data_IF_907129780288
#
_entry.id   IF_907129780288
#
_cell.length_a   1.000
_cell.length_b   1.000
_cell.length_c   1.000
_cell.angle_alpha   90.00
_cell.angle_beta   90.00
_cell.angle_gamma   90.00
#
_symmetry.space_group_name_H-M   'P 1'
#
loop_
_entity.id
_entity.type
_entity.pdbx_description
1 polymer ?
#
# COMPACT_ATOMS: atom_id res chain seq x y z
N UNK A 1 4.68 -31.99 18.45
CA UNK A 1 3.20 -31.02 18.32
C UNK A 1 3.69 -30.09 17.63
N UNK A 2 3.24 -30.24 16.22
CA UNK A 2 3.28 -29.14 15.61
C UNK A 2 1.75 -28.60 14.91
N UNK A 3 2.29 -27.23 15.54
CA UNK A 3 0.65 -26.52 15.29
C UNK A 3 0.64 -26.00 13.98
N UNK A 4 -0.37 -26.80 13.47
CA UNK A 4 -0.39 -26.05 11.58
C UNK A 4 -0.58 -24.89 11.33
N UNK A 5 -0.19 -23.98 10.64
CA UNK A 5 -0.06 -22.93 10.12
C UNK A 5 -0.75 -23.01 9.11
N UNK A 6 -1.74 -23.56 8.57
CA UNK A 6 -2.12 -23.30 6.69
C UNK A 6 -4.04 -23.06 6.69
N UNK A 7 -3.65 -22.02 6.90
CA UNK A 7 -5.47 -21.47 6.28
C UNK A 7 -4.74 -21.07 5.00
N UNK A 8 -5.57 -21.24 3.54
CA UNK A 8 -5.57 -20.62 2.45
C UNK A 8 -5.73 -18.78 2.99
N UNK A 9 -4.76 -18.20 2.24
CA UNK A 9 -4.14 -17.22 1.69
C UNK A 9 -5.04 -16.87 0.69
N UNK A 10 -6.29 -16.36 0.85
CA UNK A 10 -7.14 -16.11 -0.54
C UNK A 10 -6.56 -14.39 -0.55
N UNK A 11 -5.52 -14.45 -1.32
CA UNK A 11 -5.29 -12.90 -1.78
C UNK A 11 -6.14 -12.26 -2.61
N UNK A 12 -7.58 -11.71 -2.78
CA UNK A 12 -7.67 -10.75 -3.57
C UNK A 12 -7.77 -9.39 -3.05
N UNK A 13 -7.95 -8.64 -4.13
CA UNK A 13 -7.45 -6.75 -4.06
C UNK A 13 -7.98 -6.41 -2.45
N UNK A 14 -8.88 -7.03 -1.81
CA UNK A 14 -9.24 -6.58 -0.05
C UNK A 14 -8.34 -7.15 0.73
N UNK A 15 -7.51 -8.09 0.20
CA UNK A 15 -6.39 -8.54 1.35
C UNK A 15 -5.15 -7.58 1.78
N UNK A 16 -4.86 -7.10 0.49
CA UNK A 16 -3.88 -6.13 0.66
C UNK A 16 -4.62 -4.38 0.98
N UNK A 17 -5.60 -4.17 0.85
CA UNK A 17 -6.06 -3.20 1.72
C UNK A 17 -6.54 -3.92 2.74
N UNK A 18 -6.71 -4.72 3.40
CA UNK A 18 -7.06 -5.62 4.78
C UNK A 18 -5.73 -5.17 6.04
N UNK A 19 -4.17 -5.45 4.96
CA UNK A 19 -2.87 -5.61 5.69
C UNK A 19 -3.01 -3.89 6.22
N UNK A 20 -2.92 -2.90 4.96
CA UNK A 20 -2.61 -1.85 5.32
C UNK A 20 -3.52 -1.57 6.04
N UNK A 21 -4.68 -1.57 6.94
CA UNK A 21 -5.75 -0.93 7.53
C UNK A 21 -5.22 -1.89 8.74
N UNK A 22 -4.46 -2.90 8.87
CA UNK A 22 -4.68 -3.72 10.18
C UNK A 22 -3.80 -2.65 11.14
N UNK A 23 -4.10 -3.07 12.48
CA UNK A 23 -3.57 -2.19 13.52
C UNK A 23 -1.83 -2.14 13.34
N UNK A 24 -2.18 -0.90 14.05
CA UNK A 24 -0.44 -0.56 14.08
C UNK A 24 0.52 -0.79 15.54
N UNK A 25 1.11 -1.78 14.81
CA UNK A 25 2.30 -2.47 16.07
C UNK A 25 3.24 -1.21 16.17
N UNK A 26 3.49 -0.86 17.34
CA UNK A 26 4.62 0.21 17.72
C UNK A 26 4.30 1.69 19.04
N UNK A 27 5.00 1.85 18.94
CA UNK A 27 5.28 2.66 20.82
C UNK A 27 6.25 4.21 19.95
N UNK A 28 4.96 4.92 18.79
CA UNK A 28 5.86 5.67 18.50
C UNK A 28 4.79 6.55 18.44
N UNK A 29 4.85 7.87 18.05
CA UNK A 29 3.71 8.95 17.12
C UNK A 29 2.64 8.65 16.79
N UNK A 30 1.23 7.79 17.29
CA UNK A 30 0.13 7.23 16.29
C UNK A 30 -0.40 7.79 15.21
N UNK A 31 -0.27 8.92 14.99
CA UNK A 31 -0.12 9.96 14.24
C UNK A 31 0.29 10.15 12.75
N UNK A 32 2.10 9.96 13.32
CA UNK A 32 2.84 10.27 12.11
C UNK A 32 2.81 8.30 11.75
N UNK A 33 2.50 7.81 12.21
CA UNK A 33 2.08 5.81 11.69
C UNK A 33 1.17 5.73 10.75
N UNK A 34 -0.29 6.38 11.16
CA UNK A 34 -1.08 6.26 10.57
C UNK A 34 -0.87 6.96 8.72
N UNK A 35 -0.62 8.67 9.25
CA UNK A 35 0.20 9.39 7.51
C UNK A 35 1.13 8.30 6.86
N UNK A 36 2.03 8.00 7.16
CA UNK A 36 2.95 7.19 6.69
C UNK A 36 2.15 5.77 6.25
N UNK A 37 1.47 5.16 6.84
CA UNK A 37 0.63 4.03 6.21
C UNK A 37 0.12 4.06 5.06
N UNK A 38 -1.13 5.54 5.60
CA UNK A 38 -2.19 5.61 4.17
C UNK A 38 -1.08 6.37 3.18
N UNK A 39 -0.42 6.98 3.34
CA UNK A 39 0.76 7.66 2.49
C UNK A 39 1.19 6.61 1.34
N UNK A 40 1.87 5.45 2.07
CA UNK A 40 2.34 4.42 1.40
C UNK A 40 1.79 3.36 0.85
N UNK A 41 0.24 3.17 1.00
CA UNK A 41 -1.14 2.73 0.51
C UNK A 41 -1.04 3.30 -0.89
N UNK A 42 -1.01 4.91 -0.60
CA UNK A 42 -1.51 5.48 -1.99
C UNK A 42 -0.50 5.72 -3.02
N UNK A 43 0.69 5.84 -2.10
CA UNK A 43 2.13 5.75 -3.15
C UNK A 43 2.06 4.12 -4.06
N UNK A 44 1.85 3.23 -3.62
CA UNK A 44 1.65 1.85 -3.76
C UNK A 44 0.54 1.58 -4.90
N UNK A 45 -0.74 2.72 -5.09
CA UNK A 45 -1.66 2.38 -5.66
C UNK A 45 -2.24 1.37 -5.16
N UNK A 46 -1.98 0.67 -3.84
CA UNK A 46 -3.48 -0.21 -3.27
C UNK A 46 -4.41 0.62 -3.20
N UNK A 47 -4.83 2.00 -2.34
CA UNK A 47 -5.43 2.89 -2.64
C UNK A 47 -5.46 3.75 -3.66
N UNK A 48 -6.43 3.37 -4.67
CA UNK A 48 -6.63 4.31 -5.94
C UNK A 48 -7.24 5.62 -5.97
N UNK A 49 -6.63 6.50 -6.84
CA UNK A 49 -7.62 8.07 -7.27
C UNK A 49 -8.59 7.63 -6.61
N UNK A 50 -9.56 8.82 -6.06
CA UNK A 50 -11.12 8.21 -6.05
C UNK A 50 -11.61 7.79 -5.53
N UNK A 51 -10.94 6.70 -4.28
CA UNK A 51 -11.20 5.72 -3.60
C UNK A 51 -11.90 6.64 -2.35
N UNK A 52 -13.15 6.34 -1.90
CA UNK A 52 -13.46 6.83 -0.54
C UNK A 52 -12.77 6.03 1.09
N UNK A 53 -12.35 6.38 1.49
CA UNK A 53 -12.28 5.75 2.55
C UNK A 53 -13.15 5.54 3.80
N UNK A 54 -12.93 4.43 4.86
CA UNK A 54 -14.17 4.31 5.60
C UNK A 54 -14.49 4.75 6.42
N UNK A 55 -15.72 5.38 7.03
CA UNK A 55 -15.69 6.39 8.10
C UNK A 55 -14.72 6.70 9.22
N UNK A 56 -15.03 7.47 9.54
CA UNK A 56 -13.45 7.84 10.88
C UNK A 56 -13.64 6.88 11.84
N UNK A 57 -14.84 6.37 12.27
CA UNK A 57 -14.82 5.51 13.53
C UNK A 57 -14.10 4.07 13.11
N UNK A 58 -14.98 3.61 11.62
CA UNK A 58 -14.43 2.61 11.34
C UNK A 58 -12.74 2.54 10.78
N UNK A 59 -12.43 3.13 10.30
CA UNK A 59 -10.86 3.18 9.83
C UNK A 59 -10.03 3.72 10.99
N UNK A 60 -10.43 4.08 12.36
CA UNK A 60 -9.74 4.44 13.72
C UNK A 60 -9.68 2.62 14.24
N UNK A 61 -10.83 2.29 14.44
CA UNK A 61 -11.37 0.81 14.92
C UNK A 61 -10.00 -0.06 13.86
N UNK A 62 -10.06 0.08 12.63
CA UNK A 62 -9.26 -0.78 12.19
C UNK A 62 -7.72 -0.58 12.02
N UNK A 63 -7.01 0.64 12.06
CA UNK A 63 -5.88 1.09 12.57
C UNK A 63 -4.93 0.64 13.68
N UNK A 64 -6.45 0.34 14.79
CA UNK A 64 -6.09 0.41 16.60
C UNK A 64 -5.66 2.00 17.34
N UNK A 65 -5.83 2.73 16.34
CA UNK A 65 -6.43 4.11 17.00
C UNK A 65 -7.18 4.81 17.27
N UNK A 66 -7.08 6.14 18.16
CA UNK A 66 -8.26 6.60 18.62
C UNK A 66 -8.94 7.83 17.57
N UNK A 67 -10.18 7.94 17.43
CA UNK A 67 -10.84 9.11 16.15
C UNK A 67 -9.85 10.34 16.14
N UNK A 68 -9.63 11.28 17.44
CA UNK A 68 -8.76 12.18 17.57
C UNK A 68 -7.34 11.96 16.55
N UNK A 69 -6.62 10.96 16.99
CA UNK A 69 -5.34 10.29 16.43
C UNK A 69 -5.53 10.39 14.82
N UNK A 70 -6.63 9.68 14.26
CA UNK A 70 -6.94 9.67 13.29
C UNK A 70 -7.40 10.93 12.40
N UNK A 71 -7.90 11.64 13.15
CA UNK A 71 -8.53 12.99 12.83
C UNK A 71 -7.33 14.02 12.43
N UNK A 72 -6.50 13.64 13.42
CA UNK A 72 -5.45 14.77 12.95
C UNK A 72 -4.21 14.21 11.70
N UNK A 73 -4.05 12.59 11.68
CA UNK A 73 -3.16 12.13 10.24
C UNK A 73 -4.29 12.81 8.87
N UNK A 74 -5.60 12.55 9.14
CA UNK A 74 -6.65 13.13 8.09
C UNK A 74 -6.21 14.67 7.80
N UNK A 75 -6.02 15.13 8.43
CA UNK A 75 -5.21 16.86 8.76
C UNK A 75 -4.17 16.62 7.72
N UNK A 76 -3.30 16.66 8.22
CA UNK A 76 -2.22 16.23 7.93
C UNK A 76 -1.96 15.55 6.29
N UNK A 77 -2.74 14.52 5.92
CA UNK A 77 -2.89 13.84 4.87
C UNK A 77 -3.88 14.77 3.97
N UNK A 78 -4.42 15.94 4.22
CA UNK A 78 -5.34 16.74 3.31
C UNK A 78 -4.48 17.69 3.31
N UNK A 79 -3.73 18.40 4.40
CA UNK A 79 -2.27 18.95 3.69
C UNK A 79 -1.51 18.86 2.68
N UNK A 80 -1.05 17.63 2.70
CA UNK A 80 -0.40 17.13 1.63
C UNK A 80 -0.69 16.50 0.53
N UNK A 81 -2.73 16.81 0.55
CA UNK A 81 -2.53 16.77 -0.46
C UNK A 81 -3.53 15.37 -1.43
N UNK A 82 -3.05 14.46 -0.27
CA UNK A 82 -3.24 13.11 -0.74
C UNK A 82 -4.64 12.53 -0.07
N UNK A 83 -5.44 13.85 0.33
CA UNK A 83 -6.77 13.41 0.87
C UNK A 83 -7.65 14.23 0.70
N UNK A 84 -8.74 14.09 0.05
CA UNK A 84 -9.84 15.53 -0.01
C UNK A 84 -11.31 15.00 0.80
N UNK A 85 -11.91 15.99 1.27
CA UNK A 85 -12.51 15.85 1.96
C UNK A 85 -14.24 16.39 1.57
N UNK A 86 -15.11 15.56 0.95
CA UNK A 86 -16.50 16.01 0.30
C UNK A 86 -17.45 15.95 1.38
N UNK A 87 -18.85 17.26 1.29
CA UNK A 87 -19.18 17.48 2.36
C UNK A 87 -21.00 16.95 1.74
N UNK A 88 -22.12 17.01 2.52
CA UNK A 88 -23.08 16.71 1.70
C UNK A 88 -23.23 14.79 1.92
N UNK A 89 -24.66 14.49 1.30
CA UNK A 89 -25.39 13.62 1.16
C UNK A 89 -24.17 12.78 0.06
N UNK A 90 -23.55 11.68 0.49
CA UNK A 90 -22.30 10.55 -0.10
C UNK A 90 -21.04 11.66 0.42
N UNK A 91 -20.59 12.35 0.71
CA UNK A 91 -20.09 12.73 1.54
C UNK A 91 -19.30 12.05 2.27
N UNK A 92 -17.49 12.38 2.73
CA UNK A 92 -16.36 11.51 3.48
C UNK A 92 -15.08 12.19 3.24
N UNK A 93 -14.35 11.16 3.73
CA UNK A 93 -12.75 11.14 3.04
C UNK A 93 -12.33 10.61 1.56
N UNK A 94 -11.64 11.24 0.78
CA UNK A 94 -11.52 10.59 -1.00
C UNK A 94 -9.88 10.44 -1.12
N UNK A 95 -9.53 9.95 -1.20
CA UNK A 95 -7.72 9.32 -1.84
C UNK A 95 -7.63 10.41 -3.28
N UNK A 96 -6.78 10.88 -3.23
CA UNK A 96 -5.84 11.86 -4.47
C UNK A 96 -4.62 11.45 -4.86
N UNK A 97 -4.71 10.37 -5.65
CA UNK A 97 -3.87 9.61 -6.28
C UNK A 97 -3.44 10.29 -7.69
N UNK A 98 -3.47 11.35 -8.16
CA UNK A 98 -3.01 12.19 -9.87
C UNK A 98 -1.43 11.77 -9.70
N UNK A 99 -1.14 11.39 -10.86
CA UNK A 99 0.04 10.97 -11.42
C UNK A 99 1.06 12.21 -11.25
N UNK A 100 0.59 13.28 -11.24
CA UNK A 100 1.63 13.95 -11.19
C UNK A 100 1.87 14.69 -9.75
N UNK A 101 0.96 14.25 -8.51
CA UNK A 101 1.39 14.38 -7.22
C UNK A 101 2.10 13.42 -6.97
N UNK A 102 1.78 12.03 -7.24
CA UNK A 102 2.75 11.30 -6.84
C UNK A 102 3.60 10.96 -7.60
N UNK A 103 4.38 11.75 -8.79
CA UNK A 103 5.86 11.71 -9.26
C UNK A 103 6.55 12.53 -8.90
N UNK A 104 5.54 13.69 -8.56
CA UNK A 104 6.36 15.18 -7.62
C UNK A 104 7.12 14.61 -6.45
N UNK A 105 5.44 13.63 -5.67
CA UNK A 105 6.17 13.32 -3.97
C UNK A 105 7.37 12.32 -4.52
N UNK A 106 7.44 10.95 -5.10
CA UNK A 106 7.98 10.58 -5.19
C UNK A 106 9.88 10.96 -5.66
N UNK A 107 9.59 12.16 -6.55
CA UNK A 107 10.77 12.86 -6.80
C UNK A 107 11.42 13.79 -5.59
N UNK A 108 10.65 14.28 -4.71
CA UNK A 108 10.76 15.25 -4.24
C UNK A 108 11.70 14.23 -2.61
N UNK A 109 11.12 12.76 -2.48
CA UNK A 109 11.49 12.16 -1.85
C UNK A 109 13.22 11.70 -2.22
N UNK A 110 13.43 11.13 -3.50
CA UNK A 110 14.61 10.73 -4.06
C UNK A 110 15.57 11.67 -3.59
N UNK A 111 15.13 13.10 -3.52
CA UNK A 111 16.59 13.91 -3.16
C UNK A 111 16.68 13.90 -2.03
N UNK A 112 15.92 13.41 -1.18
CA UNK A 112 16.80 13.36 0.29
C UNK A 112 17.45 12.19 0.65
N UNK A 113 17.53 11.06 -0.47
CA UNK A 113 18.63 9.79 -0.12
C UNK A 113 20.14 10.51 -1.08
N UNK A 114 21.02 9.96 -0.22
CA UNK A 114 22.22 9.50 -1.03
C UNK A 114 22.32 8.85 -1.87
N UNK A 115 23.30 8.16 -3.08
CA UNK A 115 23.74 7.31 -3.36
C UNK A 115 23.96 5.95 -2.46
N UNK A 116 24.55 6.25 -1.34
CA UNK A 116 24.55 4.51 -0.62
C UNK A 116 23.56 4.88 -0.21
N UNK A 117 22.30 4.97 0.38
CA UNK A 117 20.62 5.30 0.69
C UNK A 117 20.15 4.41 -0.31
N UNK A 118 20.24 4.40 -1.10
CA UNK A 118 19.47 3.78 -2.51
C UNK A 118 20.35 2.39 -2.91
N UNK A 119 21.40 2.06 -3.07
CA UNK A 119 22.37 1.10 -2.97
C UNK A 119 21.51 -0.19 -1.78
N UNK A 120 21.83 0.63 -0.55
CA UNK A 120 21.64 -0.15 0.80
C UNK A 120 19.96 -0.49 0.38
N UNK A 121 19.23 0.20 0.47
CA UNK A 121 17.52 -0.13 0.37
C UNK A 121 17.57 -1.29 -1.57
N UNK A 122 18.46 -1.41 -2.29
CA UNK A 122 18.20 -2.07 -3.42
C UNK A 122 18.70 -3.04 -3.21
N UNK A 123 20.01 -3.13 -2.02
CA UNK A 123 20.05 -4.84 -1.72
C UNK A 123 19.60 -5.19 -0.68
N UNK A 124 18.59 -4.95 0.00
CA UNK A 124 17.56 -4.67 0.83
C UNK A 124 16.16 -5.50 -0.02
N UNK A 125 15.99 -4.97 -0.96
CA UNK A 125 14.67 -5.32 -1.88
C UNK A 125 15.22 -6.37 -2.53
N UNK A 126 16.57 -6.45 -3.05
CA UNK A 126 16.94 -8.07 -3.60
C UNK A 126 16.69 -9.27 -3.07
N UNK A 127 17.38 -8.98 -1.45
CA UNK A 127 17.05 -10.09 -0.84
C UNK A 127 15.96 -10.61 -0.12
N UNK A 128 14.79 -9.74 0.25
CA UNK A 128 13.76 -9.76 -0.02
C UNK A 128 13.08 -10.71 -0.78
N UNK A 129 12.95 -9.85 -1.85
CA UNK A 129 11.93 -10.15 -3.12
C UNK A 129 12.73 -11.49 -3.54
N UNK A 130 14.03 -11.68 -3.57
CA UNK A 130 14.75 -12.90 -4.16
C UNK A 130 14.23 -14.04 -3.43
N UNK A 131 14.47 -13.98 -1.77
CA UNK A 131 13.90 -15.06 -0.75
C UNK A 131 11.97 -15.33 -0.79
N UNK A 132 11.37 -14.11 -1.55
CA UNK A 132 9.96 -14.37 -1.57
C UNK A 132 10.13 -14.74 -3.11
N UNK A 133 10.63 -14.97 -3.88
CA UNK A 133 10.39 -15.63 -5.21
C UNK A 133 10.92 -17.17 -5.08
N UNK A 134 11.59 -17.35 -4.41
CA UNK A 134 12.18 -18.94 -3.99
C UNK A 134 11.13 -19.29 -3.18
N UNK A 135 10.61 -18.95 -2.69
CA UNK A 135 9.62 -19.47 -1.52
C UNK A 135 8.05 -19.52 -2.89
N UNK A 136 8.06 -18.94 -3.33
CA UNK A 136 6.78 -18.44 -4.22
C UNK A 136 6.79 -19.86 -4.94
N UNK A 137 7.94 -20.00 -5.66
CA UNK A 137 8.29 -21.24 -6.42
C UNK A 137 8.13 -22.46 -6.14
N UNK A 138 8.12 -22.84 -4.84
CA UNK A 138 8.08 -23.82 -3.83
C UNK A 138 6.51 -24.46 -3.52
N UNK A 139 5.73 -23.05 -3.43
CA UNK A 139 4.81 -23.45 -2.88
C UNK A 139 3.09 -23.01 -3.31
N UNK A 140 3.76 -22.01 -4.51
CA UNK A 140 2.39 -21.74 -5.89
C UNK A 140 1.87 -23.08 -6.48
N UNK A 141 0.52 -22.73 -6.73
CA UNK A 141 -0.31 -23.65 -7.18
C UNK A 141 -0.37 -23.19 -8.78
N UNK A 142 -1.20 -23.91 -9.60
CA UNK A 142 -1.70 -23.77 -10.84
C UNK A 142 -2.34 -21.97 -11.18
N UNK A 143 -3.23 -22.04 -9.77
CA UNK A 143 -4.29 -21.02 -10.11
C UNK A 143 -3.19 -19.25 -9.51
N UNK A 144 -2.11 -19.71 -8.99
CA UNK A 144 -1.14 -18.73 -8.18
C UNK A 144 -0.27 -18.37 -9.26
N UNK A 145 0.12 -18.70 -10.63
CA UNK A 145 0.63 -18.75 -11.54
C UNK A 145 0.05 -18.38 -12.66
N UNK A 146 -1.22 -18.61 -13.11
CA UNK A 146 -2.37 -17.64 -13.63
C UNK A 146 -2.21 -16.49 -13.22
N UNK A 147 -3.28 -15.97 -12.08
CA UNK A 147 -2.79 -14.66 -11.45
C UNK A 147 -1.77 -13.99 -11.81
N UNK A 148 -0.66 -14.62 -11.25
CA UNK A 148 0.86 -14.10 -11.27
C UNK A 148 1.25 -13.47 -13.18
N UNK A 149 0.47 -14.19 -14.07
CA UNK A 149 0.54 -14.06 -15.45
C UNK A 149 -0.09 -12.98 -15.47
N UNK A 150 -1.49 -12.88 -15.23
CA UNK A 150 -2.18 -11.67 -15.40
C UNK A 150 -1.61 -10.16 -15.22
N UNK A 151 -1.18 -10.42 -13.92
CA UNK A 151 -0.90 -9.26 -13.36
C UNK A 151 0.23 -8.46 -13.94
N UNK A 152 1.58 -9.80 -14.58
CA UNK A 152 2.83 -9.56 -15.37
C UNK A 152 2.12 -8.87 -17.01
N UNK A 153 1.46 -9.20 -17.53
CA UNK A 153 1.00 -9.21 -18.64
C UNK A 153 -0.05 -7.49 -18.59
N UNK A 154 -0.79 -7.26 -17.22
CA UNK A 154 -1.13 -6.10 -17.19
C UNK A 154 -0.28 -5.21 -17.14
N UNK A 155 0.47 -5.34 -16.14
CA UNK A 155 2.23 -4.02 -16.54
C UNK A 155 2.62 -4.25 -17.81
N UNK A 156 3.00 -4.97 -18.87
CA UNK A 156 3.57 -5.14 -20.08
C UNK A 156 2.69 -3.87 -20.99
N UNK A 157 1.81 -4.51 -20.72
CA UNK A 157 0.43 -3.23 -21.05
C UNK A 157 0.30 -1.85 -21.18
N UNK A 158 0.83 -1.91 -19.64
CA UNK A 158 0.39 -0.84 -19.04
C UNK A 158 1.39 1.00 -19.68
N UNK A 159 1.06 1.58 -20.65
CA UNK A 159 1.54 3.16 -20.69
C UNK A 159 1.84 4.06 -19.58
N UNK A 160 0.38 3.91 -18.76
CA UNK A 160 0.55 5.29 -18.32
C UNK A 160 1.36 4.57 -16.44
N UNK A 161 2.02 5.78 -16.45
CA UNK A 161 2.67 5.58 -14.61
C UNK A 161 2.12 4.81 -13.63
N UNK A 162 0.87 5.83 -13.49
CA UNK A 162 0.35 5.15 -12.21
C UNK A 162 -0.66 3.51 -12.45
N UNK A 163 -1.11 3.17 -13.55
CA UNK A 163 -1.09 1.72 -14.03
C UNK A 163 0.01 0.76 -13.43
N UNK A 164 0.92 1.16 -14.45
CA UNK A 164 2.20 0.80 -14.49
C UNK A 164 2.74 0.04 -12.81
N UNK A 165 2.41 0.91 -12.02
CA UNK A 165 3.02 1.15 -10.56
C UNK A 165 2.14 0.56 -9.89
N UNK A 166 1.17 0.29 -10.18
CA UNK A 166 -0.03 -0.28 -9.34
C UNK A 166 -0.44 -1.89 -9.60
N UNK A 167 0.35 -2.09 -10.95
CA UNK A 167 0.58 -3.74 -11.35
C UNK A 167 1.77 -4.25 -10.58
N UNK A 168 2.44 -3.52 -10.56
CA UNK A 168 3.97 -3.92 -9.83
C UNK A 168 3.50 -4.24 -8.79
N UNK A 169 3.26 -2.99 -7.95
CA UNK A 169 2.86 -3.52 -6.12
C UNK A 169 2.14 -4.51 -5.96
N UNK A 170 1.04 -4.93 -6.74
CA UNK A 170 0.15 -6.09 -6.93
C UNK A 170 1.20 -7.15 -7.23
N UNK A 171 1.81 -7.60 -8.18
CA UNK A 171 2.58 -8.62 -8.63
C UNK A 171 3.70 -8.56 -7.40
N UNK A 172 4.17 -8.00 -6.52
CA UNK A 172 5.22 -7.79 -5.12
C UNK A 172 4.27 -8.62 -4.51
N UNK A 173 3.03 -8.29 -3.94
CA UNK A 173 2.38 -8.70 -3.18
C UNK A 173 2.04 -9.82 -3.25
N UNK A 174 1.49 -10.39 -4.58
CA UNK A 174 0.79 -11.89 -4.57
C UNK A 174 2.32 -12.68 -4.61
N UNK A 175 3.75 -12.32 -5.17
CA UNK A 175 4.85 -13.49 -4.84
C UNK A 175 5.19 -13.61 -3.32
N UNK A 176 4.55 -12.53 -2.33
CA UNK A 176 5.04 -12.82 -0.93
C UNK A 176 3.72 -13.37 -0.27
#
# INVERSE_FOLDING_TARGET
MAAGFGGPLTGGPLTALGAVLSPLDGGGPRTDAVVARISAAIGLGVMADGTQLPSEVELATQLGVSTMTLREALAVLREQGLVETRRGRGGGSFVRASAELLTNRSMARLQEYTVQDLRDLGDEHFAVAGAAAVLATRRAVAADVERLRGLAQRLAESADPVHSRRADSRFQVEVT
#
